data_IF_077918800922
#
_entry.id   IF_077918800922
#
_cell.length_a   1.000
_cell.length_b   1.000
_cell.length_c   1.000
_cell.angle_alpha   90.00
_cell.angle_beta   90.00
_cell.angle_gamma   90.00
#
_symmetry.space_group_name_H-M   'P 1'
#
loop_
_entity.id
_entity.type
_entity.pdbx_description
1 polymer ?
#
# COMPACT_ATOMS: atom_id res chain seq x y z
N UNK A 1 25.22 -2.89 19.52
CA UNK A 1 25.09 -2.33 17.80
C UNK A 1 23.90 -0.82 18.37
N UNK A 2 24.91 0.11 18.22
CA UNK A 2 24.53 1.39 18.82
C UNK A 2 23.50 1.55 17.41
N UNK A 3 22.03 1.93 17.84
CA UNK A 3 21.00 2.61 17.35
C UNK A 3 21.32 3.95 17.22
N UNK A 4 21.32 4.10 15.98
CA UNK A 4 21.77 5.55 15.58
C UNK A 4 20.20 6.55 16.15
N UNK A 5 20.07 7.31 16.94
CA UNK A 5 19.37 8.29 17.40
C UNK A 5 18.28 8.97 15.71
N UNK A 6 17.23 8.66 15.42
CA UNK A 6 16.33 8.54 13.94
C UNK A 6 16.74 10.48 14.04
N UNK A 7 16.94 10.33 12.49
CA UNK A 7 17.16 11.82 12.11
C UNK A 7 15.89 13.18 12.71
N UNK A 8 16.05 14.19 12.91
CA UNK A 8 14.87 15.18 12.65
C UNK A 8 13.72 14.74 11.52
N UNK A 9 14.25 14.64 10.18
CA UNK A 9 13.40 14.33 9.30
C UNK A 9 12.43 13.23 9.19
N UNK A 10 13.51 11.40 9.74
CA UNK A 10 12.86 10.54 10.37
C UNK A 10 11.47 10.54 10.82
N UNK A 11 12.09 11.52 12.17
CA UNK A 11 10.65 11.84 13.37
C UNK A 11 9.59 12.21 12.80
N UNK A 12 9.96 13.37 11.87
CA UNK A 12 8.65 14.30 11.29
C UNK A 12 8.11 13.48 10.68
N UNK A 13 8.85 12.46 10.00
CA UNK A 13 8.07 11.33 8.68
C UNK A 13 7.37 10.87 9.44
N UNK A 14 7.78 9.55 10.63
CA UNK A 14 6.77 8.63 11.23
C UNK A 14 5.74 9.20 11.85
N UNK A 15 6.04 10.59 12.88
CA UNK A 15 4.87 11.31 13.37
C UNK A 15 3.88 11.44 12.47
N UNK A 16 4.29 11.85 11.15
CA UNK A 16 3.43 12.25 10.29
C UNK A 16 2.17 11.25 9.77
N UNK A 17 3.18 10.29 9.38
CA UNK A 17 2.61 9.11 8.83
C UNK A 17 1.33 8.10 10.05
N UNK A 18 2.27 7.99 10.99
CA UNK A 18 1.43 7.88 12.21
C UNK A 18 -0.25 8.52 12.42
N UNK A 19 0.07 10.21 12.47
CA UNK A 19 -0.98 10.67 12.39
C UNK A 19 -2.04 10.23 10.96
N UNK A 20 -1.38 10.95 9.40
CA UNK A 20 -2.05 10.20 8.48
C UNK A 20 -2.63 9.14 8.33
N UNK A 21 -2.33 8.31 8.72
CA UNK A 21 -3.14 6.89 8.60
C UNK A 21 -4.35 6.55 9.85
N UNK A 22 -3.71 7.61 11.10
CA UNK A 22 -5.52 7.68 12.17
C UNK A 22 -6.37 8.43 11.70
N UNK A 23 -5.67 9.92 11.19
CA UNK A 23 -6.91 10.82 10.99
C UNK A 23 -6.83 11.24 9.43
N UNK A 24 -6.46 10.78 8.64
CA UNK A 24 -5.94 11.08 7.14
C UNK A 24 -5.34 12.66 7.11
N UNK A 25 -5.21 13.14 6.01
CA UNK A 25 -4.65 14.23 5.63
C UNK A 25 -4.88 14.93 5.91
N UNK A 26 -6.40 15.26 5.90
CA UNK A 26 -7.12 16.66 5.38
C UNK A 26 -7.24 16.87 7.30
N UNK A 27 -7.62 16.01 8.26
CA UNK A 27 -7.44 15.97 9.30
C UNK A 27 -6.09 16.57 10.80
N UNK A 28 -5.32 16.15 9.70
CA UNK A 28 -3.99 16.71 10.62
C UNK A 28 -3.37 17.54 9.85
N UNK A 29 -3.70 18.93 11.14
CA UNK A 29 -2.33 20.19 10.74
C UNK A 29 -0.73 20.01 11.03
N UNK A 30 -0.30 21.00 10.59
CA UNK A 30 0.95 20.81 10.37
C UNK A 30 1.99 21.22 11.96
N UNK A 31 0.72 22.01 12.82
CA UNK A 31 1.45 22.15 14.00
C UNK A 31 0.90 21.31 15.19
N UNK A 32 -0.01 20.58 14.65
CA UNK A 32 0.05 18.85 15.51
C UNK A 32 0.98 18.00 15.20
N UNK A 33 1.95 18.07 14.45
CA UNK A 33 3.07 16.95 13.57
C UNK A 33 4.31 17.69 14.36
N UNK A 34 4.29 18.91 14.45
CA UNK A 34 5.52 19.58 15.25
C UNK A 34 5.70 19.64 16.65
N UNK A 35 4.13 19.14 17.25
CA UNK A 35 4.18 19.09 18.74
C UNK A 35 4.40 17.81 18.58
N UNK A 36 3.81 16.85 18.25
CA UNK A 36 4.02 15.27 18.54
C UNK A 36 5.68 14.57 17.88
N UNK A 37 5.67 15.32 16.88
CA UNK A 37 7.49 15.31 16.68
C UNK A 37 8.89 15.68 17.66
N UNK A 38 8.35 16.39 18.34
CA UNK A 38 9.17 16.72 19.53
C UNK A 38 10.21 17.74 18.63
N UNK A 39 10.11 18.57 17.11
CA UNK A 39 10.60 19.21 16.72
C UNK A 39 10.56 20.95 16.57
N UNK A 40 11.37 21.20 16.56
CA UNK A 40 11.40 23.15 16.21
C UNK A 40 10.41 23.71 14.56
N UNK A 41 9.40 23.96 14.95
CA UNK A 41 8.95 24.78 13.49
C UNK A 41 10.06 25.11 12.71
N UNK A 42 11.28 25.73 12.66
CA UNK A 42 11.81 25.97 11.49
C UNK A 42 12.30 24.96 11.68
N UNK A 43 12.85 23.61 12.30
CA UNK A 43 13.22 22.36 11.81
C UNK A 43 12.39 21.79 10.24
N UNK A 44 11.24 21.69 10.87
CA UNK A 44 10.21 20.76 10.21
C UNK A 44 10.14 21.53 8.22
N UNK A 45 10.41 23.08 8.56
CA UNK A 45 10.25 23.13 7.17
C UNK A 45 11.89 23.66 6.94
N UNK A 46 12.41 23.43 7.13
CA UNK A 46 13.92 23.28 6.80
C UNK A 46 14.12 21.50 5.80
N UNK A 47 12.53 20.79 6.28
CA UNK A 47 13.10 19.39 5.58
C UNK A 47 11.78 19.35 4.76
N UNK A 48 10.92 20.08 4.74
CA UNK A 48 9.42 20.19 4.22
C UNK A 48 9.21 21.33 4.36
N UNK A 49 9.05 21.81 3.16
CA UNK A 49 8.55 23.68 2.83
C UNK A 49 7.27 23.57 3.22
N UNK A 50 6.21 22.69 2.85
CA UNK A 50 4.68 22.76 2.84
C UNK A 50 4.12 21.67 3.45
N UNK A 51 2.87 21.48 3.91
CA UNK A 51 2.60 20.11 4.30
C UNK A 51 2.24 19.06 3.09
N UNK A 52 2.32 19.36 1.90
CA UNK A 52 1.90 18.48 0.66
C UNK A 52 3.73 18.00 0.29
N UNK A 53 4.43 18.43 0.11
CA UNK A 53 5.80 17.92 0.79
C UNK A 53 6.02 16.92 1.71
N UNK A 54 5.20 17.21 3.04
CA UNK A 54 5.20 15.97 3.63
C UNK A 54 4.22 14.68 3.06
N UNK A 55 3.17 14.97 2.85
CA UNK A 55 2.11 13.84 2.03
C UNK A 55 2.49 13.32 0.93
N UNK A 56 3.81 13.96 0.09
CA UNK A 56 4.34 13.38 -0.74
C UNK A 56 5.16 12.59 -0.25
N UNK A 57 6.30 12.71 0.89
CA UNK A 57 6.89 11.94 1.30
C UNK A 57 6.42 10.54 2.57
N UNK A 58 5.56 11.31 2.91
CA UNK A 58 4.22 9.78 3.60
C UNK A 58 3.91 8.82 2.36
N UNK A 59 3.53 9.32 1.23
CA UNK A 59 2.69 7.98 0.00
C UNK A 59 4.09 7.61 -0.08
N UNK A 60 5.11 8.06 -0.04
CA UNK A 60 6.36 7.62 -1.53
C UNK A 60 6.89 6.61 -0.37
N UNK A 61 6.64 6.63 1.40
CA UNK A 61 7.44 5.75 2.35
C UNK A 61 6.23 4.96 2.23
N UNK A 62 5.36 4.81 2.37
CA UNK A 62 3.77 3.57 2.22
C UNK A 62 3.83 2.87 0.92
N UNK A 63 4.41 3.77 0.02
CA UNK A 63 4.77 2.73 -1.56
C UNK A 63 5.81 1.74 -1.23
N UNK A 64 7.22 2.40 -0.61
CA UNK A 64 8.07 1.51 -0.36
C UNK A 64 8.11 -0.10 0.36
N UNK A 65 7.28 0.84 1.50
CA UNK A 65 6.81 -0.19 2.60
C UNK A 65 5.56 -1.51 2.19
N UNK A 66 4.73 -1.18 1.49
CA UNK A 66 3.92 -2.19 0.90
C UNK A 66 4.18 -3.04 -0.39
N UNK A 67 4.56 -2.27 -1.34
CA UNK A 67 5.51 -2.84 -2.55
C UNK A 67 6.50 -3.68 -2.17
N UNK A 68 7.30 -3.77 -0.68
CA UNK A 68 8.10 -4.51 0.06
C UNK A 68 7.25 -5.72 0.26
N UNK A 69 6.57 -5.74 1.14
CA UNK A 69 5.50 -6.53 1.50
C UNK A 69 4.96 -6.77 0.65
N UNK A 70 4.38 -6.97 -0.29
CA UNK A 70 3.53 -7.55 -1.86
C UNK A 70 4.68 -8.88 -2.18
N UNK A 71 6.05 -7.98 -2.28
CA UNK A 71 6.59 -8.66 -3.16
C UNK A 71 7.39 -10.15 -1.86
N UNK A 72 7.64 -9.43 -0.82
CA UNK A 72 7.95 -10.48 0.17
C UNK A 72 7.56 -11.96 0.27
N UNK A 73 5.86 -11.46 0.42
CA UNK A 73 4.64 -12.21 0.59
C UNK A 73 4.50 -13.29 -0.59
N UNK A 74 5.06 -12.91 -1.93
CA UNK A 74 5.11 -13.64 -2.97
C UNK A 74 6.08 -14.38 -3.46
N UNK A 75 7.41 -14.02 -2.75
CA UNK A 75 8.33 -14.69 -2.56
C UNK A 75 8.00 -15.99 -1.82
N UNK A 76 7.43 -15.46 -0.62
CA UNK A 76 7.36 -16.81 0.20
C UNK A 76 6.43 -17.65 0.18
N UNK A 77 5.66 -17.38 -0.93
CA UNK A 77 4.38 -18.38 -1.66
C UNK A 77 5.06 -18.93 -2.68
N UNK A 78 6.69 -19.33 -2.75
CA UNK A 78 7.22 -20.28 -3.13
C UNK A 78 7.78 -19.69 -4.52
N UNK A 79 8.47 -20.85 -5.84
CA UNK A 79 9.23 -19.70 -6.87
C UNK A 79 8.18 -20.39 -8.04
N UNK A 80 6.68 -20.67 -7.98
CA UNK A 80 5.78 -21.19 -8.96
C UNK A 80 5.18 -19.60 -8.99
N UNK A 81 5.06 -18.50 -9.91
CA UNK A 81 4.88 -17.40 -10.87
C UNK A 81 3.11 -17.60 -9.94
N UNK A 82 2.78 -18.97 -10.39
CA UNK A 82 0.82 -19.02 -9.71
C UNK A 82 0.90 -18.72 -8.63
N UNK A 83 1.18 -19.52 -8.07
CA UNK A 83 1.80 -19.43 -6.04
C UNK A 83 2.24 -17.69 -5.65
N UNK A 84 2.92 -17.37 -6.20
CA UNK A 84 3.26 -16.35 -6.10
C UNK A 84 2.23 -15.08 -6.28
N UNK A 85 1.41 -14.81 -7.41
CA UNK A 85 -0.03 -14.05 -7.55
C UNK A 85 -0.89 -14.79 -6.38
N UNK A 86 -1.08 -15.39 -6.03
CA UNK A 86 -2.04 -16.17 -5.07
C UNK A 86 -1.34 -15.39 -3.41
N UNK A 87 0.11 -15.68 -3.16
CA UNK A 87 0.68 -15.24 -2.09
C UNK A 87 0.64 -13.60 -1.39
N UNK A 88 0.02 -12.91 -3.23
CA UNK A 88 -0.15 -11.33 -2.13
C UNK A 88 -1.27 -11.31 -1.77
N UNK A 89 -2.12 -12.23 -1.38
CA UNK A 89 -2.85 -12.12 -0.20
C UNK A 89 -2.38 -12.31 1.30
N UNK A 90 -1.29 -12.45 1.28
CA UNK A 90 -0.84 -12.91 2.82
C UNK A 90 -0.28 -11.84 2.96
N UNK A 91 0.36 -11.28 2.39
CA UNK A 91 0.41 -9.26 2.57
C UNK A 91 -0.53 -8.73 3.26
N UNK A 92 -1.42 -8.87 2.30
CA UNK A 92 -3.20 -8.02 2.39
C UNK A 92 -3.29 -8.77 3.91
N UNK A 93 -3.88 -10.00 4.22
CA UNK A 93 -4.04 -10.48 5.41
C UNK A 93 -3.53 -9.92 6.41
N UNK A 94 -2.18 -9.85 6.67
CA UNK A 94 -0.75 -9.40 7.57
C UNK A 94 -1.63 -8.08 7.74
N UNK A 95 -1.54 -6.46 6.74
CA UNK A 95 -2.13 -5.48 6.86
C UNK A 95 -3.54 -5.46 7.24
N UNK A 96 -4.31 -6.25 6.95
CA UNK A 96 -6.16 -5.72 7.77
C UNK A 96 -5.91 -6.28 9.07
N UNK A 97 -5.21 -6.79 9.53
CA UNK A 97 -5.35 -7.17 11.00
C UNK A 97 -4.82 -6.69 11.74
N UNK A 98 -4.30 -5.54 11.30
CA UNK A 98 -3.15 -4.33 12.16
C UNK A 98 -3.78 -3.78 12.83
N UNK A 99 -3.66 -3.13 14.06
CA UNK A 99 -4.10 -2.22 14.86
C UNK A 99 -4.43 -1.02 14.39
N UNK A 100 -5.37 -0.42 14.18
CA UNK A 100 -5.73 0.81 13.75
C UNK A 100 -5.92 0.73 12.14
N UNK A 101 -5.58 -0.33 11.68
CA UNK A 101 -5.80 -0.60 10.54
C UNK A 101 -7.57 -0.21 9.30
N UNK A 102 -7.41 0.90 8.59
CA UNK A 102 -8.08 2.03 7.86
C UNK A 102 -8.29 1.92 6.36
N UNK A 103 -8.15 0.84 5.97
CA UNK A 103 -7.62 0.60 4.41
C UNK A 103 -6.28 1.21 3.48
N UNK A 104 -6.87 1.36 2.50
CA UNK A 104 -5.43 1.86 1.51
C UNK A 104 -5.31 3.03 1.73
N UNK A 105 -3.93 3.60 2.42
CA UNK A 105 -4.02 4.91 2.46
C UNK A 105 -3.80 5.54 1.12
N UNK A 106 -3.53 5.06 -0.22
CA UNK A 106 -3.65 5.74 -1.23
C UNK A 106 -4.90 6.37 -1.71
N UNK A 107 -6.20 5.15 -1.86
CA UNK A 107 -7.57 4.93 -1.86
C UNK A 107 -7.99 6.72 -1.24
N UNK A 108 -7.91 7.05 0.24
CA UNK A 108 -7.90 7.33 1.45
C UNK A 108 -7.80 8.82 0.91
N UNK A 109 -6.23 8.80 0.88
CA UNK A 109 -5.11 9.95 0.21
C UNK A 109 -6.15 10.86 -1.27
N UNK A 110 -6.52 9.58 -2.17
CA UNK A 110 -7.66 9.94 -3.29
C UNK A 110 -8.97 10.78 -3.44
N UNK A 111 -9.21 10.74 -2.34
CA UNK A 111 -10.48 10.90 -1.23
C UNK A 111 -10.48 12.09 -0.89
N UNK A 112 -9.39 12.75 -0.53
CA UNK A 112 -9.23 13.61 0.74
C UNK A 112 -8.24 14.73 -0.62
N UNK A 113 -8.34 14.71 -1.74
CA UNK A 113 -7.05 15.17 -2.35
C UNK A 113 -7.96 15.77 -3.73
N UNK A 114 -7.45 17.21 -4.07
CA UNK A 114 -8.61 17.53 -5.84
C UNK A 114 -7.64 16.57 -6.86
N UNK A 115 -8.16 16.39 -7.96
CA UNK A 115 -7.89 15.58 -8.85
C UNK A 115 -6.82 16.06 -9.51
N UNK A 116 -6.16 15.71 -9.83
CA UNK A 116 -4.64 16.27 -10.63
C UNK A 116 -3.53 16.90 -9.89
N UNK A 117 -3.66 17.03 -8.27
CA UNK A 117 -2.99 17.36 -7.50
C UNK A 117 -1.81 16.40 -7.13
N UNK A 118 -0.41 16.83 -6.98
CA UNK A 118 0.83 15.85 -6.81
C UNK A 118 0.40 14.72 -5.79
N UNK A 119 -0.18 14.78 -5.34
CA UNK A 119 -0.54 13.94 -4.14
C UNK A 119 -1.59 12.82 -5.10
N UNK A 120 -2.53 13.43 -5.74
CA UNK A 120 -3.64 12.49 -5.83
C UNK A 120 -2.89 11.61 -7.20
N UNK A 121 -2.19 12.12 -7.84
CA UNK A 121 -1.35 11.92 -8.97
C UNK A 121 -0.55 10.68 -8.36
N UNK A 122 0.18 11.04 -7.30
CA UNK A 122 1.52 9.77 -7.13
C UNK A 122 0.40 8.20 -6.51
N UNK A 123 -1.08 8.65 -5.80
CA UNK A 123 -1.92 7.89 -5.16
C UNK A 123 -2.40 6.71 -7.09
N UNK A 124 -2.25 7.37 -8.32
CA UNK A 124 -2.70 6.91 -9.54
C UNK A 124 -1.34 5.89 -9.89
N UNK A 125 -0.13 6.85 -9.83
CA UNK A 125 1.18 6.38 -9.95
C UNK A 125 1.28 4.69 -9.11
N UNK A 126 1.19 4.86 -7.84
CA UNK A 126 1.39 3.75 -6.95
C UNK A 126 0.51 2.46 -7.46
N UNK A 127 -0.91 2.76 -7.90
CA UNK A 127 -1.92 1.57 -8.40
C UNK A 127 -1.40 1.47 -9.51
N UNK A 128 -0.74 2.05 -10.47
CA UNK A 128 0.08 1.84 -12.37
C UNK A 128 0.99 0.67 -11.64
N UNK A 129 1.83 1.24 -10.56
CA UNK A 129 2.51 0.21 -10.65
C UNK A 129 2.73 -0.82 -10.14
N UNK A 130 1.66 -1.43 -9.02
CA UNK A 130 1.42 -2.43 -8.41
C UNK A 130 0.68 -3.20 -9.57
N UNK A 131 0.10 -3.01 -10.47
CA UNK A 131 -0.81 -3.81 -11.40
C UNK A 131 0.48 -4.06 -12.67
N UNK A 132 1.35 -3.08 -12.73
CA UNK A 132 2.53 -3.79 -13.70
C UNK A 132 3.23 -4.63 -13.18
N UNK A 133 3.98 -4.53 -11.77
CA UNK A 133 4.35 -5.42 -10.96
C UNK A 133 3.26 -6.63 -10.79
N UNK A 134 2.12 -6.92 -11.17
CA UNK A 134 1.42 -8.06 -10.78
C UNK A 134 1.20 -8.47 -12.48
N UNK A 135 1.32 -7.44 -13.41
CA UNK A 135 1.07 -8.23 -14.86
C UNK A 135 2.39 -8.86 -15.08
N UNK A 136 3.10 -8.39 -14.83
CA UNK A 136 4.59 -9.66 -14.67
C UNK A 136 4.80 -10.61 -14.34
N UNK A 137 4.32 -11.06 -13.01
CA UNK A 137 3.73 -12.08 -12.32
C UNK A 137 3.38 -12.72 -13.25
N UNK A 138 1.91 -12.27 -13.18
CA UNK A 138 0.97 -12.97 -14.62
C UNK A 138 1.18 -13.51 -16.04
N UNK A 139 2.47 -12.68 -16.50
CA UNK A 139 3.25 -13.29 -17.71
C UNK A 139 3.85 -14.31 -17.30
N UNK A 140 4.76 -14.34 -16.29
CA UNK A 140 5.91 -15.58 -15.51
C UNK A 140 4.76 -16.61 -15.47
N UNK A 141 3.32 -16.24 -15.42
CA UNK A 141 2.49 -17.39 -14.81
C UNK A 141 2.03 -18.18 -16.20
N UNK A 142 2.11 -17.82 -17.05
CA UNK A 142 1.60 -17.87 -18.25
C UNK A 142 0.44 -17.96 -18.61
N UNK A 143 -0.15 -16.54 -18.26
CA UNK A 143 -1.53 -16.19 -18.63
C UNK A 143 -1.84 -15.74 -19.71
N UNK A 144 -3.35 -16.14 -20.19
CA UNK A 144 -3.28 -16.07 -21.84
C UNK A 144 -3.59 -14.15 -21.92
N UNK A 145 -3.75 -13.76 -20.74
CA UNK A 145 -3.84 -12.34 -20.90
C UNK A 145 -3.46 -11.73 -19.48
N UNK A 146 -2.42 -11.91 -19.73
CA UNK A 146 -1.90 -11.45 -18.19
C UNK A 146 -2.35 -9.52 -17.54
N UNK A 147 -2.56 -8.64 -18.68
CA UNK A 147 -3.13 -7.43 -17.94
C UNK A 147 -4.27 -7.52 -17.38
N UNK A 148 -5.11 -8.18 -17.78
CA UNK A 148 -6.94 -8.59 -17.55
C UNK A 148 -6.70 -9.11 -16.38
N UNK A 149 -5.87 -10.29 -16.29
CA UNK A 149 -5.70 -11.22 -14.73
C UNK A 149 -5.23 -10.39 -13.65
N UNK A 150 -3.92 -8.90 -13.74
CA UNK A 150 -3.38 -8.54 -12.99
C UNK A 150 -4.35 -7.12 -12.67
N UNK A 151 -5.56 -7.13 -13.47
CA UNK A 151 -6.66 -6.01 -12.68
C UNK A 151 -7.41 -6.74 -12.36
N UNK A 152 -7.88 -7.67 -12.36
CA UNK A 152 -8.92 -8.80 -11.54
C UNK A 152 -8.46 -9.08 -10.44
N UNK A 153 -7.25 -9.28 -10.20
CA UNK A 153 -6.04 -9.65 -8.84
C UNK A 153 -6.31 -8.02 -8.33
N UNK A 154 -6.11 -6.94 -8.77
CA UNK A 154 -5.86 -5.70 -8.06
C UNK A 154 -6.91 -5.33 -7.60
N UNK A 155 -7.95 -5.62 -8.19
CA UNK A 155 -9.69 -5.07 -7.65
C UNK A 155 -10.29 -6.49 -6.26
N UNK A 156 -9.70 -7.20 -6.54
CA UNK A 156 -9.86 -8.02 -5.37
C UNK A 156 -8.91 -7.76 -4.00
N UNK A 157 -7.77 -7.38 -4.14
CA UNK A 157 -7.32 -6.43 -3.42
C UNK A 157 -7.83 -5.32 -2.97
N UNK A 158 -8.29 -4.13 -3.66
CA UNK A 158 -8.50 -3.77 -3.33
C UNK A 158 -10.31 -3.59 -2.66
N UNK A 159 -11.04 -4.74 -3.01
CA UNK A 159 -12.07 -4.49 -2.68
C UNK A 159 -12.05 -5.49 -0.82
N UNK A 160 -11.34 -6.19 -0.92
CA UNK A 160 -10.90 -6.81 0.45
C UNK A 160 -10.14 -5.57 1.56
N UNK A 161 -9.66 -5.09 0.70
CA UNK A 161 -8.83 -3.33 1.71
C UNK A 161 -10.05 -2.93 1.95
N UNK A 162 -11.51 -2.65 1.31
CA UNK A 162 -12.19 -1.52 1.47
C UNK A 162 -13.15 -2.16 3.03
N UNK A 163 -13.56 -3.74 2.65
CA UNK A 163 -14.01 -4.13 3.25
C UNK A 163 -13.67 -4.92 4.59
N UNK A 164 -12.42 -4.80 4.89
CA UNK A 164 -11.54 -4.89 6.38
C UNK A 164 -11.94 -3.74 7.34
N UNK A 165 -11.50 -2.11 6.19
CA UNK A 165 -11.32 -1.06 6.38
C UNK A 165 -12.71 -0.71 7.79
N UNK A 166 -13.78 -1.64 6.65
CA UNK A 166 -15.57 -1.25 8.00
C UNK A 166 -15.24 -2.45 8.82
N UNK A 167 -15.32 -3.42 8.81
CA UNK A 167 -15.06 -4.65 9.47
C UNK A 167 -13.89 -5.33 9.46
N UNK A 168 -13.12 -5.45 10.31
CA UNK A 168 -11.32 -6.17 10.41
C UNK A 168 -11.60 -7.79 10.75
N UNK A 169 -11.79 -7.89 9.74
CA UNK A 169 -12.17 -9.76 9.45
C UNK A 169 -11.22 -10.48 8.41
N UNK A 170 -10.64 -11.82 9.15
CA UNK A 170 -9.48 -12.02 8.14
C UNK A 170 -10.66 -12.75 6.86
N UNK A 171 -11.71 -13.19 6.91
CA UNK A 171 -11.88 -13.12 6.13
C UNK A 171 -12.38 -12.87 4.75
N UNK A 172 -12.03 -11.87 4.77
CA UNK A 172 -11.96 -11.48 3.63
C UNK A 172 -10.66 -11.35 2.83
N UNK A 173 -9.53 -11.37 3.21
CA UNK A 173 -8.25 -11.83 2.48
C UNK A 173 -8.39 -12.85 2.05
N UNK A 174 -8.95 -13.95 2.95
CA UNK A 174 -9.04 -15.25 2.51
C UNK A 174 -10.28 -15.38 1.32
N UNK A 175 -11.01 -15.30 1.61
CA UNK A 175 -11.79 -15.12 0.26
C UNK A 175 -11.37 -14.09 -0.61
N UNK A 176 -10.85 -13.16 -1.09
CA UNK A 176 -9.96 -12.79 -2.00
C UNK A 176 -9.22 -13.89 -2.29
N UNK A 177 -8.37 -14.20 -1.63
CA UNK A 177 -7.32 -15.02 -2.29
C UNK A 177 -7.47 -16.54 -2.38
N UNK A 178 -9.45 -17.10 -2.52
CA UNK A 178 -9.75 -17.74 -3.34
C UNK A 178 -10.21 -17.74 -4.36
N UNK A 179 -11.01 -16.43 -4.32
CA UNK A 179 -11.50 -15.59 -5.90
C UNK A 179 -10.06 -16.14 -7.04
N UNK A 180 -8.79 -15.33 -5.98
CA UNK A 180 -7.80 -14.89 -7.11
C UNK A 180 -7.21 -16.45 -7.84
N UNK A 181 -7.15 -17.21 -6.81
CA UNK A 181 -7.04 -18.98 -7.63
C UNK A 181 -7.72 -19.19 -8.18
N UNK A 182 -8.75 -19.17 -8.62
CA UNK A 182 -9.95 -19.49 -9.35
C UNK A 182 -9.92 -18.66 -10.53
N UNK A 183 -9.31 -17.29 -10.65
CA UNK A 183 -8.73 -16.40 -11.64
C UNK A 183 -7.36 -17.42 -12.50
N UNK A 184 -6.88 -17.45 -11.14
CA UNK A 184 -5.18 -17.77 -12.12
C UNK A 184 -5.45 -19.23 -12.54
N UNK A 185 -6.52 -19.66 -11.97
CA UNK A 185 -6.31 -21.70 -12.50
C UNK A 185 -7.10 -21.07 -14.19
N UNK A 186 -7.81 -20.23 -14.48
CA UNK A 186 -9.12 -20.14 -15.30
C UNK A 186 -7.80 -19.26 -16.29
N UNK A 187 -7.22 -18.53 -16.05
CA UNK A 187 -5.99 -17.57 -17.10
C UNK A 187 -4.87 -18.39 -17.35
N UNK A 188 -4.61 -19.18 -16.44
CA UNK A 188 -3.24 -20.14 -16.64
C UNK A 188 -3.58 -21.35 -16.67
N UNK A 189 -3.89 -22.14 -18.22
CA UNK A 189 -4.32 -23.17 -17.93
C UNK A 189 -2.90 -24.29 -18.06
N UNK A 190 -3.28 -25.34 -17.59
CA UNK A 190 -1.68 -26.74 -17.51
C UNK A 190 -0.93 -26.34 -18.80
N UNK A 191 0.32 -26.18 -19.10
CA UNK A 191 0.78 -26.73 -19.92
C UNK A 191 0.88 -28.12 -20.51
N UNK A 192 0.15 -28.36 -21.75
CA UNK A 192 0.36 -29.93 -22.31
C UNK A 192 1.42 -30.17 -22.92
#
# INVERSE_FOLDING_TARGET
>A
MSSARPSARDRILSTATGLFNAHGIRGVGVDRIIAESGVAKATLYAHFRCKDDLVLAYLRATDTHWRGALTEAAEAAGPDPRDQLAGVFDALGAATLRDGFRGCAFTRTAGETEPGSAAHTATAEHKRAVRAWLTELARAAGAADPAQLALRISLLVDGAMAAAALEPRPEFAEAAREAARALIAEACPARV
#
